data_IF_758616641833
#
_entry.id   IF_758616641833
#
_cell.length_a   1.000
_cell.length_b   1.000
_cell.length_c   1.000
_cell.angle_alpha   90.00
_cell.angle_beta   90.00
_cell.angle_gamma   90.00
#
_symmetry.space_group_name_H-M   'P 1'
#
loop_
_entity.id
_entity.type
_entity.pdbx_description
1 polymer ?
#
# COMPACT_ATOMS: atom_id res chain seq x y z
N UNK A 1 11.79 -15.61 -10.72
CA UNK A 1 11.07 -16.55 -10.18
C UNK A 1 9.65 -16.03 -10.36
N UNK A 2 8.62 -15.98 -10.95
CA UNK A 2 7.14 -15.34 -10.29
C UNK A 2 6.61 -15.76 -9.34
N UNK A 3 6.70 -14.62 -8.18
CA UNK A 3 6.04 -14.88 -6.56
C UNK A 3 4.42 -14.71 -6.95
N UNK A 4 3.72 -15.83 -7.23
CA UNK A 4 1.99 -15.68 -7.35
C UNK A 4 1.55 -14.70 -7.23
N UNK A 5 1.58 -13.54 -8.69
CA UNK A 5 1.06 -12.58 -8.60
C UNK A 5 -0.44 -12.47 -8.81
N UNK A 6 -0.71 -12.63 -8.13
CA UNK A 6 -2.47 -11.65 -7.76
C UNK A 6 -2.69 -10.82 -7.04
N UNK A 7 -3.81 -10.30 -6.16
CA UNK A 7 -3.77 -9.22 -4.94
C UNK A 7 -3.83 -10.70 -4.48
N UNK A 8 -2.94 -10.25 -2.98
CA UNK A 8 -2.97 -10.90 -1.83
C UNK A 8 -4.22 -11.27 -1.37
N UNK A 9 -4.89 -13.17 -1.88
CA UNK A 9 -5.76 -13.47 -1.70
C UNK A 9 -6.53 -13.43 -0.01
N UNK A 10 -7.60 -13.47 0.14
CA UNK A 10 -8.45 -13.71 1.43
C UNK A 10 -7.46 -14.53 2.28
N UNK A 11 -7.09 -13.72 3.19
CA UNK A 11 -6.32 -14.87 4.62
C UNK A 11 -7.10 -15.77 5.11
N UNK A 12 -6.89 -17.27 4.47
CA UNK A 12 -8.04 -18.13 4.89
C UNK A 12 -9.64 -17.85 4.25
N UNK A 13 -9.34 -17.94 3.46
CA UNK A 13 -10.79 -16.99 3.06
C UNK A 13 -11.60 -15.93 3.96
N UNK A 14 -11.00 -15.05 4.22
CA UNK A 14 -11.51 -13.79 5.10
C UNK A 14 -10.63 -12.37 4.74
N UNK A 15 -11.71 -11.47 4.72
CA UNK A 15 -10.75 -10.26 4.39
C UNK A 15 -10.09 -9.86 6.23
N UNK A 16 -8.77 -9.10 5.52
CA UNK A 16 -8.27 -8.63 6.39
C UNK A 16 -8.51 -7.07 7.00
N UNK A 17 -8.91 -6.98 8.07
CA UNK A 17 -10.12 -5.87 8.49
C UNK A 17 -8.89 -4.29 9.68
N UNK A 18 -7.58 -4.99 9.37
CA UNK A 18 -6.74 -3.88 10.01
C UNK A 18 -6.43 -2.41 9.79
N UNK A 19 -7.00 -2.24 8.61
CA UNK A 19 -6.41 -0.96 8.63
C UNK A 19 -7.01 -0.12 9.01
N UNK A 20 -6.94 0.59 10.38
CA UNK A 20 -7.49 1.12 11.23
C UNK A 20 -6.89 2.31 11.67
N UNK A 21 -5.46 2.36 11.22
CA UNK A 21 -4.20 3.01 11.41
C UNK A 21 -4.14 3.89 10.44
N UNK A 22 -3.94 5.29 10.59
CA UNK A 22 -4.16 6.41 9.54
C UNK A 22 -5.00 6.17 8.30
N UNK A 23 -4.79 7.46 7.68
CA UNK A 23 -5.57 7.35 5.89
C UNK A 23 -4.31 6.20 5.25
N UNK A 24 -3.45 6.96 4.32
CA UNK A 24 -2.72 6.51 3.13
C UNK A 24 -1.35 6.08 3.81
N UNK A 25 -0.73 6.88 4.70
CA UNK A 25 0.48 7.11 5.25
C UNK A 25 1.71 7.21 4.35
N UNK A 26 1.10 7.60 3.03
CA UNK A 26 2.25 8.01 1.98
C UNK A 26 3.95 8.50 2.89
N UNK A 27 3.89 9.87 3.40
CA UNK A 27 5.14 10.37 4.19
C UNK A 27 5.51 9.48 4.31
N UNK A 28 5.26 8.30 5.70
CA UNK A 28 5.85 7.63 6.44
C UNK A 28 6.18 6.46 5.74
N UNK A 29 5.44 5.75 4.71
CA UNK A 29 5.61 5.02 3.70
C UNK A 29 7.10 5.02 3.13
N UNK A 30 7.17 6.62 2.53
CA UNK A 30 8.98 6.74 1.64
C UNK A 30 9.92 6.74 2.63
N UNK A 31 9.43 7.27 4.26
CA UNK A 31 10.88 7.21 4.91
C UNK A 31 10.80 5.48 5.50
N UNK A 32 10.12 4.45 5.51
CA UNK A 32 10.23 3.26 5.97
C UNK A 32 10.73 2.62 4.53
N UNK A 33 10.80 2.82 3.33
CA UNK A 33 10.76 2.22 2.25
C UNK A 33 12.74 2.67 2.58
N UNK A 34 13.17 3.98 2.55
CA UNK A 34 14.48 4.47 2.38
C UNK A 34 15.10 3.64 3.87
N UNK A 35 14.65 3.55 4.66
CA UNK A 35 15.23 2.25 5.72
C UNK A 35 15.04 1.08 5.01
N UNK A 36 14.27 0.65 4.52
CA UNK A 36 14.38 -0.57 3.97
C UNK A 36 15.31 -0.62 2.59
N UNK A 37 15.83 -0.19 2.33
CA UNK A 37 16.66 0.37 1.05
C UNK A 37 18.17 0.22 1.55
N UNK A 38 18.43 1.06 2.51
CA UNK A 38 19.23 1.17 3.22
C UNK A 38 20.03 -0.28 3.88
N UNK A 39 18.76 -0.77 4.31
CA UNK A 39 19.16 -2.08 5.40
C UNK A 39 19.37 -3.75 4.13
N UNK A 40 19.12 -2.97 2.69
CA UNK A 40 19.10 -4.10 1.62
C UNK A 40 20.32 -3.67 0.63
N UNK A 41 20.86 -2.73 0.57
CA UNK A 41 22.56 -2.51 -0.21
C UNK A 41 23.50 -3.14 1.50
N UNK A 42 24.05 -3.81 0.53
CA UNK A 42 25.40 -4.78 1.17
C UNK A 42 26.50 -3.21 1.81
N UNK A 43 26.82 -3.57 2.35
CA UNK A 43 27.83 -2.18 2.86
C UNK A 43 29.08 -2.12 2.23
N UNK A 44 28.88 -1.71 1.62
CA UNK A 44 29.76 -1.80 0.09
C UNK A 44 31.21 -0.40 1.01
N UNK A 45 32.00 -0.84 2.47
CA UNK A 45 32.79 -0.47 3.56
C UNK A 45 33.12 -1.95 4.02
N UNK A 46 33.89 -2.21 3.29
CA UNK A 46 34.83 -3.15 4.19
C UNK A 46 36.12 -3.75 3.06
N UNK A 47 36.77 -2.97 2.56
CA UNK A 47 38.31 -3.03 2.49
C UNK A 47 38.64 -4.53 1.40
N UNK A 48 39.03 -3.53 0.23
CA UNK A 48 40.51 -4.46 -0.46
C UNK A 48 40.45 -5.43 -0.60
N UNK A 49 39.92 -6.48 -2.08
CA UNK A 49 41.10 -7.16 -3.23
C UNK A 49 41.02 -8.89 -3.06
N UNK A 50 39.91 -9.17 -4.02
CA UNK A 50 40.67 -10.25 -4.66
C UNK A 50 39.39 -10.68 -5.29
N UNK A 51 39.87 -10.91 -6.64
CA UNK A 51 39.65 -11.39 -8.12
C UNK A 51 38.37 -12.88 -8.00
N UNK A 52 37.35 -12.07 -8.29
CA UNK A 52 36.38 -13.45 -8.85
C UNK A 52 35.10 -12.63 -9.53
N UNK A 53 34.86 -13.42 -10.96
CA UNK A 53 34.04 -12.92 -12.52
C UNK A 53 32.39 -13.29 -11.30
N UNK A 54 31.52 -12.50 -11.99
CA UNK A 54 29.92 -12.45 -11.39
C UNK A 54 29.13 -13.76 -11.96
N UNK A 55 28.85 -15.16 -11.00
CA UNK A 55 28.02 -15.68 -11.41
C UNK A 55 27.30 -15.81 -10.50
N UNK A 56 25.63 -16.29 -10.64
CA UNK A 56 24.72 -16.17 -10.54
C UNK A 56 23.70 -15.49 -9.48
N UNK A 57 23.02 -14.61 -9.62
CA UNK A 57 21.17 -14.25 -8.79
C UNK A 57 21.22 -14.66 -7.18
N UNK A 58 21.69 -14.42 -6.42
CA UNK A 58 21.26 -14.97 -5.32
C UNK A 58 19.53 -14.52 -4.48
N UNK A 59 19.01 -15.91 -4.89
CA UNK A 59 17.76 -16.05 -4.44
C UNK A 59 17.77 -15.59 -2.94
N UNK A 60 17.22 -14.53 -2.84
CA UNK A 60 17.13 -13.61 -1.07
C UNK A 60 16.02 -14.51 -0.62
N UNK A 61 16.53 -15.49 0.11
CA UNK A 61 15.76 -16.68 0.42
C UNK A 61 14.36 -15.48 1.92
N UNK A 62 12.83 -16.48 1.35
CA UNK A 62 12.42 -15.52 2.28
C UNK A 62 12.24 -15.45 3.69
N UNK A 63 13.58 -16.73 4.63
CA UNK A 63 14.19 -16.21 5.57
C UNK A 63 15.02 -14.65 5.89
N UNK A 64 15.50 -14.48 4.71
CA UNK A 64 16.36 -12.99 4.85
C UNK A 64 15.56 -11.58 4.68
N UNK A 65 14.09 -12.45 3.73
CA UNK A 65 13.39 -10.93 3.76
C UNK A 65 12.31 -10.72 5.16
N UNK A 66 12.41 -11.56 5.61
CA UNK A 66 11.90 -11.99 6.70
C UNK A 66 12.54 -10.99 8.59
N UNK A 67 14.14 -11.45 8.31
CA UNK A 67 15.09 -10.92 9.06
C UNK A 67 15.53 -9.68 8.80
N UNK A 68 15.26 -8.85 7.63
CA UNK A 68 15.03 -7.67 6.90
C UNK A 68 14.18 -6.81 7.64
N UNK A 69 13.05 -7.17 7.30
CA UNK A 69 11.80 -6.58 8.03
C UNK A 69 11.69 -6.27 9.38
N UNK A 70 12.12 -7.73 10.50
CA UNK A 70 12.34 -7.72 11.72
C UNK A 70 13.18 -6.15 12.24
N UNK A 71 14.42 -6.57 11.30
CA UNK A 71 15.50 -5.27 11.68
C UNK A 71 14.88 -4.02 11.38
N UNK A 72 14.22 -3.92 9.69
CA UNK A 72 13.87 -2.00 10.00
C UNK A 72 12.69 -1.70 10.97
N UNK A 73 11.92 -3.27 11.37
CA UNK A 73 11.07 -2.44 12.30
C UNK A 73 11.43 -2.06 13.68
N UNK A 74 11.98 -2.95 14.20
CA UNK A 74 13.24 -2.74 15.02
C UNK A 74 13.90 -1.41 15.10
N UNK A 75 14.67 -0.93 14.20
CA UNK A 75 15.44 0.22 14.08
C UNK A 75 14.45 1.72 13.66
N UNK A 76 12.99 1.55 12.97
CA UNK A 76 12.21 2.34 12.92
C UNK A 76 11.67 2.45 14.53
N UNK A 77 11.42 1.62 15.28
CA UNK A 77 10.43 1.89 16.49
C UNK A 77 11.77 2.78 17.78
N UNK A 78 12.44 1.97 17.61
CA UNK A 78 14.19 2.06 18.55
C UNK A 78 14.39 4.05 18.33
N UNK A 79 14.37 3.69 17.14
CA UNK A 79 15.22 5.54 16.33
C UNK A 79 14.31 6.21 16.40
N UNK A 80 12.83 6.00 16.42
CA UNK A 80 11.48 6.93 16.59
C UNK A 80 11.84 7.44 14.93
N UNK A 81 11.63 6.78 14.11
CA UNK A 81 12.28 7.74 12.49
C UNK A 81 11.30 8.17 12.02
N UNK A 82 10.13 8.41 12.29
CA UNK A 82 8.46 8.79 11.73
C UNK A 82 8.36 9.54 12.63
N UNK A 83 9.31 10.17 13.74
CA UNK A 83 9.25 11.31 14.71
C UNK A 83 7.71 11.63 15.55
N UNK A 84 7.18 10.17 16.08
CA UNK A 84 5.71 10.28 16.58
C UNK A 84 5.68 10.37 18.28
N UNK A 85 4.99 11.05 18.68
CA UNK A 85 5.04 11.46 20.02
C UNK A 85 5.28 10.26 20.82
N UNK A 86 4.50 8.80 20.83
CA UNK A 86 4.27 8.38 21.69
C UNK A 86 4.91 6.69 21.05
N UNK A 87 5.42 5.72 22.20
CA UNK A 87 6.27 4.68 21.18
C UNK A 87 4.75 3.69 20.63
N UNK A 88 4.05 3.61 21.50
CA UNK A 88 2.70 2.84 21.39
C UNK A 88 1.64 3.68 19.58
N UNK A 89 2.40 4.55 19.66
CA UNK A 89 1.77 5.41 18.01
C UNK A 89 2.32 5.29 17.37
N UNK A 90 3.70 5.11 17.71
CA UNK A 90 4.88 4.89 16.22
C UNK A 90 5.09 3.29 15.91
N UNK A 91 4.98 2.28 16.82
CA UNK A 91 5.18 0.84 16.87
C UNK A 91 3.64 0.79 15.83
N UNK A 92 2.63 1.35 15.89
CA UNK A 92 1.18 1.32 15.15
C UNK A 92 1.52 1.23 13.94
N UNK A 93 1.69 2.81 13.95
CA UNK A 93 1.96 3.54 12.17
C UNK A 93 3.12 2.57 11.22
N UNK A 94 4.53 1.97 12.06
CA UNK A 94 5.06 1.56 11.76
C UNK A 94 4.77 0.28 11.24
N UNK A 95 3.95 -0.42 11.92
CA UNK A 95 3.51 -1.81 11.99
C UNK A 95 2.79 -1.91 10.45
N UNK A 96 1.80 -1.05 10.80
CA UNK A 96 1.08 -0.24 9.51
C UNK A 96 1.48 -0.36 8.00
N UNK A 97 2.88 0.35 8.16
CA UNK A 97 3.08 0.70 6.83
C UNK A 97 4.15 -0.46 6.49
N UNK A 98 4.69 -1.15 7.25
CA UNK A 98 5.93 -2.36 6.70
C UNK A 98 4.42 -3.57 5.89
N UNK A 99 3.51 -3.81 6.49
CA UNK A 99 2.40 -4.82 5.52
C UNK A 99 1.83 -4.08 4.32
N UNK A 100 1.97 -2.71 4.27
CA UNK A 100 1.32 -2.28 3.15
C UNK A 100 2.64 -2.37 2.42
N UNK A 101 3.83 -2.02 2.30
CA UNK A 101 5.28 -2.17 1.37
C UNK A 101 5.69 -3.74 1.46
N UNK A 102 5.10 -4.62 2.22
CA UNK A 102 5.53 -6.00 1.80
C UNK A 102 4.52 -6.39 0.41
N UNK A 103 3.63 -6.24 0.05
CA UNK A 103 3.23 -6.50 -1.04
C UNK A 103 3.82 -5.62 -2.28
N UNK A 104 4.32 -4.93 -2.24
CA UNK A 104 5.49 -3.97 -2.90
C UNK A 104 6.72 -4.98 -3.33
N UNK A 105 6.88 -4.58 -4.72
CA UNK A 105 8.10 -5.44 -5.35
C UNK A 105 9.32 -4.53 -5.05
N UNK A 106 10.45 -4.65 -5.06
CA UNK A 106 11.74 -4.22 -4.91
C UNK A 106 11.90 -2.94 -5.41
N UNK A 107 11.82 -3.26 -6.97
CA UNK A 107 11.22 -1.84 -7.79
C UNK A 107 10.76 -0.97 -7.04
N UNK A 108 9.99 -1.04 -7.13
CA UNK A 108 8.28 -0.19 -6.33
C UNK A 108 9.27 0.17 -5.14
N UNK A 109 9.84 -0.59 -3.88
CA UNK A 109 10.14 0.11 -3.11
C UNK A 109 11.48 0.89 -3.46
N UNK A 110 12.44 0.63 -3.90
CA UNK A 110 13.05 1.69 -4.36
C UNK A 110 12.66 2.64 -4.71
N UNK A 111 11.74 2.75 -6.03
CA UNK A 111 11.26 3.69 -6.33
C UNK A 111 10.52 5.00 -5.50
N UNK A 112 9.55 4.26 -4.50
CA UNK A 112 8.98 4.92 -3.38
C UNK A 112 10.29 5.45 -2.38
N UNK A 113 11.13 4.87 -2.17
CA UNK A 113 12.36 5.40 -1.20
C UNK A 113 12.80 6.42 -1.92
N UNK A 114 12.91 7.11 -3.59
CA UNK A 114 13.81 7.85 -3.99
C UNK A 114 13.25 8.90 -3.67
N UNK A 115 14.03 9.65 -3.36
CA UNK A 115 13.82 11.24 -3.30
C UNK A 115 13.54 12.18 -4.48
N UNK A 116 13.74 11.71 -5.23
CA UNK A 116 13.50 12.82 -7.01
C UNK A 116 11.79 11.83 -6.94
N UNK A 117 11.42 10.83 -6.21
CA UNK A 117 10.40 10.46 -7.34
C UNK A 117 8.90 11.27 -6.39
N UNK A 118 8.09 12.18 -6.82
CA UNK A 118 7.05 13.04 -6.70
C UNK A 118 6.39 12.40 -5.79
N UNK A 119 5.91 13.42 -4.25
CA UNK A 119 4.69 13.30 -3.61
C UNK A 119 3.81 12.23 -4.38
N UNK A 120 2.94 12.82 -5.28
CA UNK A 120 1.82 12.93 -5.58
C UNK A 120 1.83 10.99 -6.34
N UNK A 121 3.54 10.50 -7.18
CA UNK A 121 3.62 8.91 -7.33
C UNK A 121 3.82 8.24 -6.12
N UNK A 122 3.96 8.77 -5.12
CA UNK A 122 4.12 8.35 -3.73
C UNK A 122 3.28 7.69 -3.54
N UNK A 123 2.17 8.58 -3.25
CA UNK A 123 0.68 8.79 -2.62
C UNK A 123 -0.09 7.71 -3.52
N UNK A 124 0.47 7.51 -4.79
CA UNK A 124 -0.46 6.38 -5.62
C UNK A 124 -0.01 5.09 -5.35
N UNK A 125 1.19 5.20 -5.51
CA UNK A 125 2.36 3.66 -5.01
C UNK A 125 1.95 3.34 -3.46
N UNK A 126 1.29 4.24 -2.47
CA UNK A 126 0.73 3.74 -1.65
C UNK A 126 -0.40 3.62 -1.22
N UNK A 127 -1.21 4.14 -2.49
CA UNK A 127 -2.57 3.76 -2.60
C UNK A 127 -2.80 1.76 -2.91
N UNK A 128 -1.97 1.94 -4.34
CA UNK A 128 -1.57 0.71 -4.73
C UNK A 128 -1.21 -0.54 -3.58
N UNK A 129 0.10 0.08 -2.85
CA UNK A 129 -0.20 -1.24 -1.50
C UNK A 129 -0.95 -1.03 -0.68
N UNK A 130 -1.73 -0.18 -0.23
CA UNK A 130 -3.51 -0.58 0.48
C UNK A 130 -4.19 -1.27 -0.33
N UNK A 131 -4.68 -1.04 -1.38
CA UNK A 131 -5.11 -2.30 -2.35
C UNK A 131 -4.81 -3.79 -2.73
N UNK A 132 -3.49 -3.58 -2.83
CA UNK A 132 -2.88 -5.39 -2.44
C UNK A 132 -3.16 -5.83 -1.36
N UNK A 133 -2.76 -4.93 -0.74
CA UNK A 133 -2.58 -5.43 0.80
C UNK A 133 -4.11 -6.21 1.47
N UNK A 134 -5.28 -5.14 1.16
CA UNK A 134 -6.05 -5.18 1.74
C UNK A 134 -7.48 -5.08 0.40
N UNK A 135 -7.39 -6.92 0.55
CA UNK A 135 -8.77 -6.98 -0.56
C UNK A 135 -10.12 -6.61 -0.47
N UNK A 136 -10.30 -6.07 0.93
CA UNK A 136 -11.71 -5.87 0.38
C UNK A 136 -11.35 -3.85 -0.21
N UNK A 137 -10.14 -3.70 0.32
CA UNK A 137 -9.81 -2.14 -0.48
C UNK A 137 -9.79 -1.98 -2.43
N UNK A 138 -8.81 -3.19 -2.54
CA UNK A 138 -8.65 -3.42 -3.82
C UNK A 138 -9.64 -3.50 -4.86
N UNK A 139 -10.98 -4.28 -4.52
CA UNK A 139 -12.48 -5.01 -4.47
C UNK A 139 -13.17 -3.48 -4.75
N UNK A 140 -13.28 -2.75 -3.27
CA UNK A 140 -13.79 -1.56 -3.36
C UNK A 140 -13.47 -0.46 -4.53
N UNK A 141 -11.80 -0.02 -4.83
CA UNK A 141 -11.06 0.48 -5.83
C UNK A 141 -11.90 0.07 -7.00
N UNK A 142 -12.08 -1.30 -7.19
CA UNK A 142 -11.97 -1.85 -8.80
C UNK A 142 -13.68 -1.69 -9.04
N UNK A 143 -14.87 -2.13 -7.91
CA UNK A 143 -16.38 -2.27 -7.91
C UNK A 143 -16.83 -0.68 -8.24
N UNK A 144 -16.14 0.14 -7.60
CA UNK A 144 -16.79 1.15 -7.01
C UNK A 144 -16.43 2.43 -7.59
N UNK A 145 -15.12 3.01 -7.02
CA UNK A 145 -14.27 3.89 -7.32
C UNK A 145 -14.36 3.89 -8.60
N UNK A 146 -13.66 3.01 -9.49
CA UNK A 146 -13.21 3.12 -11.13
C UNK A 146 -14.49 2.81 -11.54
N UNK A 147 -15.73 1.90 -11.30
CA UNK A 147 -17.10 1.47 -11.87
C UNK A 147 -17.70 2.88 -12.09
N UNK A 148 -17.69 3.97 -10.98
CA UNK A 148 -18.28 5.15 -11.39
C UNK A 148 -17.79 5.89 -11.93
N UNK A 149 -16.04 6.27 -12.08
CA UNK A 149 -15.28 6.92 -13.03
C UNK A 149 -15.97 6.92 -14.33
N UNK A 150 -16.05 5.40 -14.35
CA UNK A 150 -16.31 4.54 -16.11
C UNK A 150 -17.55 4.98 -16.49
N UNK A 151 -18.59 5.16 -15.62
CA UNK A 151 -20.25 5.20 -15.83
C UNK A 151 -20.25 6.76 -16.03
N UNK A 152 -19.21 7.43 -15.85
CA UNK A 152 -19.13 9.44 -15.64
C UNK A 152 -20.17 9.63 -14.16
N UNK A 153 -20.13 8.97 -13.09
CA UNK A 153 -21.12 9.10 -11.63
C UNK A 153 -19.70 9.91 -11.05
N UNK A 154 -20.02 11.23 -10.43
CA UNK A 154 -19.79 12.20 -10.26
C UNK A 154 -18.48 12.31 -8.74
N UNK A 155 -19.36 10.92 -8.12
CA UNK A 155 -19.21 10.97 -6.74
C UNK A 155 -18.91 9.78 -6.48
N UNK A 156 -18.36 9.37 -5.18
CA UNK A 156 -18.09 7.94 -4.75
C UNK A 156 -18.83 8.60 -3.08
N UNK A 157 -19.90 8.19 -2.96
CA UNK A 157 -20.42 8.23 -1.08
C UNK A 157 -19.86 7.58 -0.27
N UNK A 158 -20.07 7.71 0.81
CA UNK A 158 -19.97 7.12 1.93
C UNK A 158 -21.01 6.13 2.26
N UNK A 159 -22.36 6.30 1.49
CA UNK A 159 -23.18 5.24 1.02
C UNK A 159 -22.86 4.21 0.30
N UNK A 160 -22.34 4.40 -0.45
CA UNK A 160 -21.92 3.57 -1.56
C UNK A 160 -20.66 2.81 -1.31
N UNK A 161 -20.12 2.93 -0.36
CA UNK A 161 -19.17 2.18 0.67
C UNK A 161 -19.82 1.00 1.23
N UNK A 162 -21.02 1.75 2.02
CA UNK A 162 -22.07 0.33 3.02
C UNK A 162 -22.58 0.11 2.47
N UNK A 163 -23.40 0.13 1.24
CA UNK A 163 -23.97 -0.69 0.50
C UNK A 163 -23.20 -1.77 -0.62
N UNK A 164 -21.72 -1.30 -1.03
CA UNK A 164 -20.71 -2.45 -1.02
C UNK A 164 -20.06 -3.16 0.09
N UNK A 165 -20.01 -2.69 1.31
CA UNK A 165 -19.69 -3.81 2.33
C UNK A 165 -21.09 -4.85 2.78
N UNK A 166 -22.07 -4.34 2.52
CA UNK A 166 -23.57 -5.14 2.90
C UNK A 166 -23.52 -6.23 1.68
N UNK A 167 -23.35 -5.48 0.16
CA UNK A 167 -23.23 -6.77 -0.42
C UNK A 167 -21.99 -8.11 -0.51
N UNK A 168 -20.70 -7.60 0.13
CA UNK A 168 -19.53 -8.25 0.42
C UNK A 168 -20.26 -9.19 1.68
N UNK A 169 -20.82 -8.42 2.70
CA UNK A 169 -21.31 -9.30 3.92
C UNK A 169 -22.17 -10.82 3.68
N UNK A 170 -23.01 -10.40 2.95
CA UNK A 170 -23.99 -11.74 2.23
C UNK A 170 -22.16 -13.32 2.22
N UNK A 171 -21.55 -13.02 2.32
CA UNK A 171 -20.92 -14.15 1.93
C UNK A 171 -19.24 -14.17 2.73
N UNK A 172 -19.33 -13.71 3.46
CA UNK A 172 -18.02 -12.62 4.59
C UNK A 172 -18.21 -12.23 5.96
N UNK A 173 -18.65 -13.75 6.82
CA UNK A 173 -19.36 -13.71 8.29
C UNK A 173 -18.53 -12.02 9.13
N UNK A 174 -17.23 -11.99 8.55
CA UNK A 174 -16.00 -10.99 9.35
C UNK A 174 -16.63 -9.73 9.17
N UNK A 175 -17.27 -9.42 7.88
CA UNK A 175 -18.16 -7.68 7.83
C UNK A 175 -19.64 -7.79 8.51
N UNK A 176 -20.22 -9.04 8.70
CA UNK A 176 -21.29 -8.92 8.97
C UNK A 176 -21.20 -9.14 10.98
N UNK A 177 -20.27 -9.38 11.28
CA UNK A 177 -19.88 -9.09 12.70
C UNK A 177 -19.23 -8.10 13.31
N UNK A 178 -19.11 -6.92 12.17
CA UNK A 178 -18.62 -5.67 12.05
C UNK A 178 -19.21 -4.65 13.55
N UNK A 179 -18.72 -4.53 14.40
CA UNK A 179 -19.39 -3.66 15.31
C UNK A 179 -19.85 -1.96 14.46
N UNK A 180 -20.44 -1.64 14.77
CA UNK A 180 -20.86 0.08 14.17
C UNK A 180 -19.51 0.80 14.64
N UNK A 181 -19.11 0.55 15.14
CA UNK A 181 -17.91 1.93 15.58
C UNK A 181 -16.43 1.23 14.80
N UNK A 182 -16.10 0.47 14.10
CA UNK A 182 -15.32 -0.31 13.97
C UNK A 182 -15.86 -0.23 12.22
N UNK A 183 -16.79 -0.24 11.77
CA UNK A 183 -17.05 -0.04 10.58
C UNK A 183 -17.11 1.64 10.03
N UNK A 184 -17.66 2.58 11.38
CA UNK A 184 -17.08 3.55 11.11
C UNK A 184 -16.06 3.89 10.54
N UNK A 185 -14.96 3.42 11.76
CA UNK A 185 -13.65 3.94 11.60
C UNK A 185 -12.90 2.49 10.30
N UNK A 186 -13.73 1.93 9.89
CA UNK A 186 -12.22 1.76 8.71
C UNK A 186 -13.36 2.20 7.58
N UNK A 187 -14.62 2.72 7.57
CA UNK A 187 -14.87 3.95 6.40
C UNK A 187 -14.57 4.92 6.62
N UNK A 188 -14.21 5.76 7.68
CA UNK A 188 -13.35 7.05 7.66
C UNK A 188 -11.72 7.00 7.24
N UNK A 189 -11.22 5.69 7.14
CA UNK A 189 -9.88 5.61 7.18
C UNK A 189 -9.88 5.61 5.07
N UNK A 190 -10.44 4.86 4.50
CA UNK A 190 -10.83 4.19 3.56
C UNK A 190 -10.94 5.44 3.04
N UNK A 191 -11.82 6.25 3.40
CA UNK A 191 -12.44 7.89 2.65
C UNK A 191 -11.03 9.03 3.03
N UNK A 192 -10.54 8.71 3.98
CA UNK A 192 -9.23 9.20 4.40
C UNK A 192 -8.15 9.26 3.09
N UNK A 193 -7.73 7.83 2.81
CA UNK A 193 -6.86 7.20 1.90
C UNK A 193 -7.21 7.79 1.03
N UNK A 194 -8.38 7.24 0.04
CA UNK A 194 -8.71 7.95 -1.15
C UNK A 194 -8.65 9.59 -1.32
N UNK A 195 -8.49 10.67 -0.19
CA UNK A 195 -8.51 12.10 -0.77
C UNK A 195 -7.15 11.80 -0.29
N UNK A 196 -6.57 11.42 0.15
CA UNK A 196 -4.53 11.90 0.18
C UNK A 196 -4.44 11.17 -0.85
N UNK A 197 -4.57 10.09 -1.40
CA UNK A 197 -4.22 9.95 -3.10
C UNK A 197 -4.80 10.71 -3.82
N UNK A 198 -5.38 11.73 -3.58
CA UNK A 198 -5.99 12.53 -4.61
C UNK A 198 -6.92 11.77 -6.03
N UNK A 199 -7.99 10.64 -5.31
CA UNK A 199 -8.95 10.14 -6.09
C UNK A 199 -10.22 10.49 -5.54
N UNK A 200 -10.30 11.14 -4.46
CA UNK A 200 -11.61 12.30 -4.57
C UNK A 200 -11.38 13.63 -4.11
N UNK A 201 -11.92 14.44 -4.13
CA UNK A 201 -11.82 15.63 -3.55
C UNK A 201 -12.24 15.57 -1.91
N UNK A 202 -11.80 16.16 -0.97
CA UNK A 202 -12.03 16.08 0.68
C UNK A 202 -13.09 16.22 1.27
N UNK A 203 -13.91 17.23 0.27
CA UNK A 203 -14.58 18.23 0.87
C UNK A 203 -16.07 17.62 0.33
N UNK A 204 -15.99 17.06 -0.97
CA UNK A 204 -17.26 17.23 -1.73
C UNK A 204 -17.86 15.42 -1.77
N UNK A 205 -16.17 14.39 -1.75
CA UNK A 205 -16.51 13.47 -2.51
C UNK A 205 -16.49 13.28 -3.89
N UNK A 206 -16.05 14.19 -4.19
CA UNK A 206 -15.99 14.16 -6.06
C UNK A 206 -14.64 13.21 -6.73
N UNK A 207 -14.61 12.74 -7.46
CA UNK A 207 -14.23 11.30 -8.11
C UNK A 207 -13.05 12.05 -8.83
N UNK A 208 -12.15 12.34 -8.82
CA UNK A 208 -11.34 12.99 -9.40
C UNK A 208 -10.13 11.98 -10.97
N UNK A 209 -9.75 11.97 -11.56
CA UNK A 209 -9.20 11.19 -12.75
C UNK A 209 -7.46 10.98 -12.29
N UNK A 210 -7.58 10.08 -12.00
CA UNK A 210 -6.04 9.87 -12.04
C UNK A 210 -4.91 9.87 -12.79
N UNK A 211 -3.62 11.02 -12.29
CA UNK A 211 -2.86 11.26 -13.29
C UNK A 211 -1.44 10.43 -13.04
N UNK A 212 -0.93 9.89 -13.19
CA UNK A 212 0.18 8.92 -13.09
C UNK A 212 1.03 9.16 -13.51
N UNK A 213 2.51 9.44 -13.01
CA UNK A 213 3.61 9.83 -13.59
C UNK A 213 4.03 8.77 -14.62
N UNK A 214 4.66 8.83 -15.35
CA UNK A 214 5.00 7.80 -16.31
C UNK A 214 6.18 6.73 -15.98
N UNK A 215 7.08 7.28 -14.51
CA UNK A 215 7.91 6.80 -14.09
C UNK A 215 7.13 5.50 -13.18
N UNK A 216 5.60 6.31 -12.42
CA UNK A 216 5.08 5.59 -11.12
C UNK A 216 4.34 4.49 -12.67
N UNK A 217 3.81 5.00 -13.19
CA UNK A 217 3.14 3.73 -14.46
C UNK A 217 3.76 2.89 -15.25
N UNK A 218 5.15 3.19 -16.03
CA UNK A 218 6.18 2.11 -16.17
C UNK A 218 6.04 1.30 -15.36
N UNK A 219 6.26 1.77 -13.89
CA UNK A 219 6.78 0.55 -12.63
C UNK A 219 5.87 -0.76 -12.37
N UNK A 220 4.18 0.61 -12.72
CA UNK A 220 3.06 -0.77 -12.60
C UNK A 220 2.73 -1.46 -13.52
N UNK A 221 3.60 -1.78 -14.64
CA UNK A 221 3.49 -2.26 -16.09
C UNK A 221 3.19 -3.77 -15.48
N UNK A 222 4.57 -3.88 -14.74
CA UNK A 222 4.28 -5.39 -14.31
C UNK A 222 3.71 -6.03 -13.98
N UNK A 223 2.45 -5.46 -12.93
CA UNK A 223 1.16 -5.37 -12.46
C UNK A 223 0.22 -5.01 -12.63
N UNK A 224 -0.18 -4.63 -13.86
CA UNK A 224 -0.97 -4.45 -14.72
C UNK A 224 -2.51 -4.00 -14.16
N UNK A 225 -3.05 -4.73 -13.40
CA UNK A 225 -3.93 -4.83 -13.06
C UNK A 225 -4.26 -3.96 -11.52
N UNK A 226 -2.92 -3.18 -11.12
CA UNK A 226 -2.84 -2.27 -10.38
C UNK A 226 -3.64 -1.05 -10.90
N UNK A 227 -3.84 -0.70 -12.15
CA UNK A 227 -4.28 0.19 -12.81
C UNK A 227 -5.67 0.19 -12.53
N UNK A 228 -6.74 -0.95 -12.34
CA UNK A 228 -8.10 -0.89 -12.31
C UNK A 228 -8.09 -0.32 -10.51
N UNK A 229 -7.48 0.14 -9.78
CA UNK A 229 -7.34 0.53 -8.25
C UNK A 229 -7.32 1.75 -8.97
N UNK A 230 -7.84 2.90 -10.14
CA UNK A 230 -7.70 3.95 -9.57
C UNK A 230 -8.93 4.35 -10.86
N UNK A 231 -9.57 5.56 -10.03
CA UNK A 231 -10.14 6.37 -11.44
C UNK A 231 -9.56 6.48 -13.03
N UNK A 232 -9.46 5.93 -13.95
CA UNK A 232 -8.87 5.92 -15.26
C UNK A 232 -9.44 4.86 -16.02
N UNK A 233 -9.68 5.46 -17.04
CA UNK A 233 -9.90 4.41 -18.68
C UNK A 233 -8.80 3.66 -18.77
N UNK A 234 -8.62 2.16 -19.43
CA UNK A 234 -7.19 1.72 -19.80
C UNK A 234 -6.95 2.69 -20.92
N UNK A 235 -5.81 2.57 -20.46
CA UNK A 235 -4.87 2.99 -21.38
C UNK A 235 -4.69 2.10 -22.69
#
# INVERSE_FOLDING_TARGET
>A
MAGSYGSETLHNGRYRLSFTVGGLLAPQGRIIASLFVKNGCPAEDAVSGADSSPLAGEVVGEGELGERILRVRRQAIDDNVLSIRTQSANARVVSEVLKRLSTLTEEETRFLADVDTSANDCQALMWVAMCRYYALIGEFATEVVRDHYLMGLPTVTREDYDRFIQGKAMWHEELEELSPATSNKLRSNVFKAMSEAGLVERRSDTLLPSLLGGSVAGILEDRPESFRFFPMSEG
#
